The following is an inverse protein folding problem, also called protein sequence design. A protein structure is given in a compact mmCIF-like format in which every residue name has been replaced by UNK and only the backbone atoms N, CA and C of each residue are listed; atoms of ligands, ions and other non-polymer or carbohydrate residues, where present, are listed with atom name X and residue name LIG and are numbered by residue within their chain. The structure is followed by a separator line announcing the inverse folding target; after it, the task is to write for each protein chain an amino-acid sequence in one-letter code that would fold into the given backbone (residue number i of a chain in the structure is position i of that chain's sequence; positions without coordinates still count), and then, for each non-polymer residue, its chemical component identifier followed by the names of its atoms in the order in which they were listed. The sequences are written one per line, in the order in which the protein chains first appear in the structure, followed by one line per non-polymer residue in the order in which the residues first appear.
data_IF_426277222576
#
_entry.id   IF_426277222576
#
_cell.length_a   1.000
_cell.length_b   1.000
_cell.length_c   1.000
_cell.angle_alpha   90.00
_cell.angle_beta   90.00
_cell.angle_gamma   90.00
#
_symmetry.space_group_name_H-M   'P 1'
#
loop_
_entity.id
_entity.type
_entity.pdbx_description
1 polymer ?
#
# COMPACT_ATOMS: atom_id res chain seq x y z
N UNK A 1 4.36 -26.05 -0.76
CA UNK A 1 3.36 -24.98 -1.70
C UNK A 1 2.03 -24.88 -1.65
N UNK A 2 1.36 -25.83 -1.83
CA UNK A 2 -0.08 -25.72 -1.09
C UNK A 2 -0.32 -24.88 0.01
N UNK A 3 0.34 -25.75 1.17
CA UNK A 3 -0.07 -24.92 1.99
C UNK A 3 0.08 -23.14 2.46
N UNK A 4 1.09 -22.89 1.62
CA UNK A 4 1.43 -21.77 1.66
C UNK A 4 0.60 -20.80 0.41
N UNK A 5 0.24 -21.38 -0.06
CA UNK A 5 -1.15 -20.81 -1.04
C UNK A 5 -2.34 -20.68 -0.04
N UNK A 6 -2.62 -22.02 0.61
CA UNK A 6 -3.99 -21.82 1.74
C UNK A 6 -3.85 -20.69 2.35
N UNK A 7 -2.74 -20.61 3.35
CA UNK A 7 -2.45 -19.86 4.33
C UNK A 7 -2.71 -18.53 3.72
N UNK A 8 -1.72 -17.94 2.42
CA UNK A 8 -1.90 -16.44 2.09
C UNK A 8 -3.58 -16.29 1.33
N UNK A 9 -4.07 -17.13 0.57
CA UNK A 9 -5.55 -16.88 0.89
C UNK A 9 -6.56 -17.00 1.78
N UNK A 10 -6.21 -17.31 2.89
CA UNK A 10 -7.01 -17.35 4.03
C UNK A 10 -6.84 -15.97 4.83
N UNK A 11 -5.15 -15.84 4.75
CA UNK A 11 -4.87 -14.33 5.33
C UNK A 11 -5.45 -13.12 5.09
N UNK A 12 -5.93 -13.18 3.42
CA UNK A 12 -6.90 -11.93 2.94
C UNK A 12 -8.13 -12.20 2.25
N UNK A 13 -8.60 -10.88 2.67
CA UNK A 13 -10.29 -11.28 2.42
C UNK A 13 -9.86 -10.52 0.57
N UNK A 14 -9.41 -11.48 -0.18
CA UNK A 14 -9.37 -11.31 -1.50
C UNK A 14 -10.99 -10.87 -2.83
N UNK A 15 -11.76 -9.80 -1.77
CA UNK A 15 -12.44 -9.15 -3.12
C UNK A 15 -11.68 -8.23 -3.87
N UNK A 16 -11.62 -8.66 -5.39
CA UNK A 16 -11.12 -7.97 -6.32
C UNK A 16 -10.50 -8.89 -7.55
N UNK A 17 -10.11 -8.00 -8.44
CA UNK A 17 -10.02 -8.56 -9.50
C UNK A 17 -8.34 -8.53 -9.32
N UNK A 18 -7.65 -9.99 -10.57
CA UNK A 18 -6.58 -10.60 -9.68
C UNK A 18 -5.61 -8.91 -10.24
N UNK A 19 -5.32 -8.21 -10.73
CA UNK A 19 -4.83 -6.87 -10.52
C UNK A 19 -4.66 -6.28 -9.26
N UNK A 20 -5.69 -6.55 -8.29
CA UNK A 20 -5.48 -5.55 -7.39
C UNK A 20 -4.67 -6.98 -6.59
N UNK A 21 -5.32 -8.19 -6.49
CA UNK A 21 -4.29 -9.16 -5.75
C UNK A 21 -2.83 -9.16 -5.52
N UNK A 22 -2.33 -8.28 -7.08
CA UNK A 22 -0.82 -8.29 -7.27
C UNK A 22 -0.78 -7.24 -5.90
N UNK A 23 -1.38 -5.65 -5.85
CA UNK A 23 -0.93 -5.00 -4.95
C UNK A 23 -0.31 -6.07 -3.41
N UNK A 24 -0.95 -7.15 -3.12
CA UNK A 24 -1.22 -8.24 -1.90
C UNK A 24 0.18 -8.63 -1.73
N UNK A 25 0.03 -9.45 -3.04
CA UNK A 25 1.36 -10.04 -3.36
C UNK A 25 3.11 -9.34 -2.67
N UNK A 26 2.65 -7.94 -3.54
CA UNK A 26 3.59 -7.39 -3.01
C UNK A 26 3.71 -5.87 -1.93
N UNK A 27 3.06 -6.38 -1.37
CA UNK A 27 2.81 -5.82 0.11
C UNK A 27 3.24 -6.89 1.07
N UNK A 28 2.97 -8.19 0.93
CA UNK A 28 3.04 -9.24 1.50
C UNK A 28 4.82 -9.86 1.47
N UNK A 29 5.47 -9.35 0.58
CA UNK A 29 6.43 -9.29 0.12
C UNK A 29 7.82 -8.80 0.75
N UNK A 30 7.09 -7.16 0.64
CA UNK A 30 7.95 -5.85 0.68
C UNK A 30 7.84 -5.41 2.31
N UNK A 31 6.58 -5.68 2.74
CA UNK A 31 6.11 -4.74 4.51
C UNK A 31 7.15 -5.74 5.26
N UNK A 32 7.38 -6.91 5.93
CA UNK A 32 8.14 -7.93 6.35
C UNK A 32 9.61 -7.73 6.40
N UNK A 33 10.24 -7.40 5.21
CA UNK A 33 11.62 -7.06 5.28
C UNK A 33 11.78 -5.56 6.25
N UNK A 34 11.17 -4.88 5.94
CA UNK A 34 11.02 -3.56 7.27
C UNK A 34 10.92 -3.53 8.78
N UNK A 35 12.63 -4.18 9.27
CA UNK A 35 12.25 -4.12 10.48
C UNK A 35 12.31 -2.98 11.45
N UNK A 36 12.37 -2.56 13.13
CA UNK A 36 12.33 -1.60 13.75
C UNK A 36 11.49 -1.22 14.28
N UNK A 37 11.54 -0.41 15.05
CA UNK A 37 10.71 0.04 16.51
C UNK A 37 9.24 0.37 16.23
N UNK A 38 9.01 1.52 15.15
CA UNK A 38 7.85 1.89 14.51
C UNK A 38 7.25 2.02 13.25
N UNK A 39 6.55 1.27 13.36
CA UNK A 39 5.41 1.01 12.27
C UNK A 39 4.14 1.97 11.84
N UNK A 40 3.69 2.65 11.02
CA UNK A 40 2.54 3.41 11.03
C UNK A 40 1.76 2.86 10.01
N UNK A 41 0.41 2.91 10.14
CA UNK A 41 -0.60 2.75 8.60
C UNK A 41 -1.34 3.71 8.84
N UNK A 42 -0.89 4.57 7.52
CA UNK A 42 -2.03 5.74 7.36
C UNK A 42 -3.54 5.35 6.53
N UNK A 43 -4.65 5.74 7.30
CA UNK A 43 -6.02 5.53 6.81
C UNK A 43 -6.19 3.92 6.88
N UNK A 44 -5.50 3.20 7.78
CA UNK A 44 -5.53 1.82 8.28
C UNK A 44 -6.70 1.39 8.69
N UNK A 45 -7.62 2.06 8.51
CA UNK A 45 -8.95 1.54 9.20
C UNK A 45 -9.44 0.50 10.25
N UNK A 46 -9.88 -0.47 9.84
CA UNK A 46 -10.05 -1.55 11.13
C UNK A 46 -8.90 -2.19 10.94
N UNK A 47 -7.67 -2.01 10.54
CA UNK A 47 -6.45 -2.46 10.70
C UNK A 47 -5.96 -3.77 10.62
N UNK A 48 -6.63 -4.04 9.12
CA UNK A 48 -6.36 -5.16 8.47
C UNK A 48 -4.94 -5.77 7.99
N UNK A 49 -4.30 -4.47 7.87
CA UNK A 49 -2.22 -4.45 7.23
C UNK A 49 -1.84 -4.75 7.89
N UNK A 50 -2.29 -4.70 9.86
CA UNK A 50 -1.38 -5.16 10.94
C UNK A 50 -0.22 -6.19 10.84
N UNK A 51 -0.89 -7.36 10.38
CA UNK A 51 -0.33 -8.48 10.03
C UNK A 51 0.91 -8.68 8.96
N UNK A 52 0.99 -7.70 8.22
CA UNK A 52 2.26 -7.12 7.51
C UNK A 52 3.26 -6.63 8.30
N UNK A 53 3.27 -5.92 8.80
CA UNK A 53 4.05 -4.94 10.14
C UNK A 53 5.06 -6.04 10.75
N UNK A 54 6.13 -5.66 10.65
CA UNK A 54 7.30 -6.84 11.27
C UNK A 54 7.98 -5.47 12.50
N UNK A 55 7.22 -4.32 12.57
CA UNK A 55 8.07 -3.58 13.98
C UNK A 55 7.53 -3.74 15.00
N UNK A 56 8.06 -3.03 16.26
CA UNK A 56 7.44 -3.62 17.59
C UNK A 56 6.72 -3.07 17.95
N UNK A 57 6.27 -1.37 17.45
CA UNK A 57 5.42 -0.90 17.84
C UNK A 57 4.65 -0.91 16.61
N UNK A 58 3.29 -0.88 16.60
CA UNK A 58 2.49 -0.27 15.85
C UNK A 58 1.31 0.85 15.69
N UNK A 59 0.79 1.90 14.88
CA UNK A 59 0.09 2.79 14.94
C UNK A 59 -0.83 2.80 13.96
N UNK A 60 -1.81 3.18 14.36
CA UNK A 60 -2.99 3.41 13.38
C UNK A 60 -3.40 4.31 13.24
N UNK A 61 -3.16 4.97 12.15
CA UNK A 61 -4.28 6.47 12.25
C UNK A 61 -5.42 6.45 10.77
N UNK A 62 -6.35 6.90 11.32
CA UNK A 62 -7.38 6.91 10.31
C UNK A 62 -8.86 8.47 10.69
N UNK A 63 -9.20 9.10 9.78
CA UNK A 63 -10.41 9.90 10.37
C UNK A 63 -11.36 9.20 10.90
N UNK A 64 -11.75 8.16 10.25
CA UNK A 64 -13.44 7.17 10.75
C UNK A 64 -13.07 6.68 12.34
N UNK A 65 -13.38 7.28 13.14
CA UNK A 65 -12.99 6.45 14.44
C UNK A 65 -14.39 5.22 14.90
N UNK A 66 -15.03 4.84 14.06
CA UNK A 66 -15.71 3.68 14.06
C UNK A 66 -14.84 2.59 13.40
N UNK A 67 -14.18 2.61 12.53
CA UNK A 67 -13.43 1.85 11.58
C UNK A 67 -12.11 1.84 12.98
N UNK A 68 -11.74 2.75 13.69
CA UNK A 68 -10.55 2.12 14.45
C UNK A 68 -11.05 1.65 15.56
N UNK A 69 -11.97 1.48 16.04
CA UNK A 69 -12.77 1.14 17.30
C UNK A 69 -12.84 -0.42 16.97
N UNK A 70 -13.77 -0.90 15.77
CA UNK A 70 -13.96 -2.06 15.11
C UNK A 70 -12.39 -2.90 15.28
N UNK A 71 -10.96 -2.08 14.60
CA UNK A 71 -9.96 -2.26 14.39
C UNK A 71 -9.38 -2.60 15.86
N UNK A 72 -9.92 -1.84 17.10
CA UNK A 72 -8.91 -1.96 18.33
C UNK A 72 -9.82 -3.08 18.98
N UNK A 73 -10.99 -3.35 18.92
CA UNK A 73 -11.62 -4.39 19.24
C UNK A 73 -11.02 -5.77 19.14
N UNK A 74 -10.22 -5.34 17.81
CA UNK A 74 -9.23 -7.20 17.38
C UNK A 74 -8.30 -7.08 17.52
N UNK A 75 -7.44 -6.15 18.15
CA UNK A 75 -5.95 -5.55 18.57
C UNK A 75 -6.19 -4.49 19.46
N UNK A 76 -6.37 -5.13 20.84
CA UNK A 76 -6.63 -4.40 22.13
C UNK A 76 -5.47 -2.97 22.76
N UNK A 77 -4.41 -3.80 21.97
CA UNK A 77 -2.83 -3.57 22.50
C UNK A 77 -2.66 -2.05 21.30
N UNK A 78 -3.23 -2.36 20.14
CA UNK A 78 -2.74 -1.45 18.95
C UNK A 78 -3.14 -0.10 19.31
N UNK A 79 -2.24 1.24 19.23
CA UNK A 79 -2.32 2.43 19.32
C UNK A 79 -3.24 2.88 18.11
N UNK A 80 -4.21 3.49 18.34
CA UNK A 80 -5.00 4.28 17.33
C UNK A 80 -5.16 6.04 17.52
N UNK A 81 -4.73 6.59 16.43
CA UNK A 81 -5.11 8.06 16.76
C UNK A 81 -6.31 8.63 15.32
N UNK A 82 -6.91 9.63 15.86
CA UNK A 82 -8.13 10.06 14.98
C UNK A 82 -7.51 10.59 14.78
N UNK A 83 -7.90 11.33 13.16
CA UNK A 83 -6.79 12.23 12.51
C UNK A 83 -6.78 12.30 11.53
N UNK A 84 -6.65 13.34 10.33
CA UNK A 84 -6.75 13.40 9.06
C UNK A 84 -5.09 13.04 8.97
N UNK A 85 -5.02 12.76 7.46
CA UNK A 85 -3.34 12.24 7.65
C UNK A 85 -2.40 13.39 7.31
N UNK A 86 -2.71 14.28 6.78
CA UNK A 86 -2.10 15.75 6.68
C UNK A 86 -1.71 16.12 8.12
N UNK A 87 -2.61 16.39 8.67
CA UNK A 87 -2.24 16.97 10.26
C UNK A 87 -1.79 16.19 10.93
N UNK A 88 -1.91 14.93 11.01
CA UNK A 88 -0.89 13.58 11.85
C UNK A 88 0.40 13.95 11.05
N UNK A 89 0.48 13.90 9.66
CA UNK A 89 2.27 14.31 9.15
C UNK A 89 2.17 15.65 9.14
N UNK A 90 1.85 16.53 9.46
CA UNK A 90 2.43 17.97 10.08
C UNK A 90 2.34 18.12 11.81
N UNK A 91 2.34 16.84 12.33
CA UNK A 91 2.35 17.07 13.82
C UNK A 91 3.85 16.64 14.02
N UNK A 92 4.90 17.80 14.26
CA UNK A 92 6.65 17.31 14.50
C UNK A 92 7.09 16.57 16.10
N UNK A 93 6.31 16.72 16.75
CA UNK A 93 6.28 15.97 17.81
C UNK A 93 6.45 14.26 17.91
N UNK A 94 5.23 14.25 16.97
CA UNK A 94 5.13 12.88 16.89
C UNK A 94 6.66 11.87 16.48
N UNK A 95 6.80 10.68 17.01
CA UNK A 95 7.68 9.80 16.07
C UNK A 95 8.05 9.49 15.15
N UNK A 96 8.91 10.05 14.56
CA UNK A 96 9.25 9.22 13.07
C UNK A 96 9.75 7.83 13.34
N UNK A 97 8.57 7.35 12.25
CA UNK A 97 8.59 6.21 11.96
C UNK A 97 9.82 5.30 11.69
N UNK A 98 10.41 3.97 11.30
CA UNK A 98 11.17 3.37 10.29
C UNK A 98 9.51 2.36 9.37
N UNK A 99 8.77 2.49 9.55
CA UNK A 99 7.81 2.22 8.13
C UNK A 99 6.48 2.74 8.49
N UNK A 100 6.18 3.69 7.14
CA UNK A 100 5.36 3.91 6.76
C UNK A 100 4.13 3.45 5.62
N UNK A 101 2.96 3.41 5.93
CA UNK A 101 2.20 2.75 4.82
C UNK A 101 1.24 3.22 4.38
N UNK A 102 0.64 3.21 3.31
CA UNK A 102 -0.62 4.17 3.04
C UNK A 102 -1.37 3.35 2.31
N UNK A 103 -2.62 2.51 1.75
CA UNK A 103 -3.12 2.00 1.17
C UNK A 103 -4.31 2.18 0.70
N UNK A 104 -4.82 1.79 -0.56
CA UNK A 104 -6.04 2.38 -1.65
C UNK A 104 -7.03 3.75 -1.12
N UNK A 105 -5.86 5.10 -0.30
CA UNK A 105 -6.33 6.09 0.11
C UNK A 105 -6.46 7.13 -1.11
N UNK A 106 -4.86 7.17 -1.62
CA UNK A 106 -4.23 8.08 -2.71
C UNK A 106 -5.19 7.66 -3.98
N UNK A 107 -5.72 8.82 -5.08
CA UNK A 107 -6.33 8.85 -6.14
C UNK A 107 -7.50 9.08 -5.87
N UNK A 108 -8.35 9.55 -6.88
CA UNK A 108 -9.86 9.79 -7.57
C UNK A 108 -10.79 9.20 -6.25
N UNK A 109 -10.67 7.62 -6.50
CA UNK A 109 -11.76 6.84 -6.34
C UNK A 109 -11.29 6.87 -4.70
N UNK A 110 -10.29 7.31 -4.22
CA UNK A 110 -10.02 7.03 -2.31
C UNK A 110 -9.86 8.19 -1.65
N UNK A 111 -10.46 9.51 -1.95
CA UNK A 111 -10.53 10.10 -1.33
C UNK A 111 -9.13 11.49 -1.46
N UNK A 112 -8.21 11.29 -2.19
CA UNK A 112 -7.27 12.11 -2.33
C UNK A 112 -6.99 12.79 -4.13
N UNK A 113 -7.31 14.13 -4.34
CA UNK A 113 -6.99 14.02 -5.88
C UNK A 113 -5.44 14.49 -6.35
N UNK A 114 -4.71 14.87 -6.87
CA UNK A 114 -3.57 14.58 -7.71
C UNK A 114 -2.68 15.20 -6.90
N UNK A 115 -3.01 16.88 -6.89
CA UNK A 115 -2.40 17.21 -5.83
C UNK A 115 -2.11 16.85 -4.44
N UNK A 116 -3.61 16.73 -3.69
CA UNK A 116 -3.43 15.99 -2.31
C UNK A 116 -2.49 14.74 -2.36
N UNK A 117 -2.67 13.97 -3.32
CA UNK A 117 -1.40 13.23 -3.54
C UNK A 117 -0.69 12.79 -3.47
N UNK A 118 0.17 14.30 -4.34
CA UNK A 118 1.34 14.58 -3.88
C UNK A 118 1.86 15.30 -2.83
N UNK A 119 1.18 16.18 -2.04
CA UNK A 119 1.31 16.64 -1.14
C UNK A 119 1.48 15.71 -0.04
N UNK A 120 0.85 14.69 0.53
CA UNK A 120 0.58 13.51 1.31
C UNK A 120 1.73 12.69 1.33
N UNK A 121 2.41 12.53 -0.26
CA UNK A 121 3.56 11.38 -0.40
C UNK A 121 4.43 12.56 0.25
N UNK A 122 4.47 13.68 -0.02
CA UNK A 122 5.86 15.03 -0.02
C UNK A 122 5.97 14.79 1.53
N UNK A 123 4.70 15.11 2.72
CA UNK A 123 4.44 14.74 4.31
C UNK A 123 5.17 13.05 4.22
N UNK A 124 4.83 12.25 3.71
CA UNK A 124 4.98 11.21 4.61
C UNK A 124 6.94 11.09 4.05
N UNK A 125 7.52 11.49 3.30
CA UNK A 125 9.03 11.75 3.20
C UNK A 125 9.41 12.44 4.15
N UNK A 126 8.99 13.64 4.23
CA UNK A 126 9.22 14.71 5.82
C UNK A 126 9.41 14.05 6.91
N UNK A 127 8.33 13.34 7.66
CA UNK A 127 7.84 12.79 8.56
C UNK A 127 8.80 11.57 8.90
N UNK A 128 8.82 10.69 7.61
CA UNK A 128 10.14 9.32 7.78
C UNK A 128 11.18 9.77 8.45
N UNK A 129 11.82 8.87 9.56
CA UNK A 129 13.06 8.69 9.52
C UNK A 129 14.13 8.79 8.37
N UNK A 130 15.57 9.26 8.62
CA UNK A 130 16.67 8.71 7.98
C UNK A 130 16.43 6.77 7.44
N UNK A 131 16.71 6.58 6.78
CA UNK A 131 17.03 5.10 6.71
C UNK A 131 15.77 4.34 6.51
N UNK A 132 14.58 5.11 7.27
CA UNK A 132 13.22 4.53 7.09
C UNK A 132 12.53 4.38 5.34
N UNK A 133 11.47 2.98 5.87
CA UNK A 133 10.57 3.05 4.56
C UNK A 133 9.12 3.67 4.20
N UNK A 134 8.99 4.09 3.13
CA UNK A 134 8.01 3.83 3.02
C UNK A 134 6.84 2.70 1.71
N UNK A 135 5.55 2.55 2.07
CA UNK A 135 4.91 1.55 0.53
C UNK A 135 3.62 2.47 1.05
N UNK A 136 3.51 2.33 0.05
CA UNK A 136 2.13 2.82 -0.64
C UNK A 136 1.77 2.72 -2.18
N UNK A 137 0.63 2.82 -2.07
CA UNK A 137 -0.05 2.82 -3.64
C UNK A 137 -0.99 4.21 -4.27
N UNK A 138 -0.88 4.31 -5.26
CA UNK A 138 -1.74 5.35 -6.15
C UNK A 138 -2.91 4.40 -7.03
N UNK A 139 -4.15 5.01 -7.10
CA UNK A 139 -5.22 4.93 -8.07
C UNK A 139 -5.60 5.50 -8.43
N UNK A 140 -5.96 5.05 -9.36
CA UNK A 140 -7.60 5.66 -10.25
C UNK A 140 -7.39 7.08 -10.98
N UNK A 141 -5.98 7.68 -10.80
CA UNK A 141 -5.59 8.98 -11.34
C UNK A 141 -5.93 9.44 -12.67
N UNK A 142 -6.55 10.20 -13.25
CA UNK A 142 -6.90 10.27 -14.65
C UNK A 142 -5.56 10.25 -15.21
N UNK A 143 -4.53 11.22 -14.79
CA UNK A 143 -3.30 11.27 -15.70
C UNK A 143 -2.19 10.45 -14.70
N UNK A 144 -1.90 9.08 -14.69
CA UNK A 144 -1.24 7.92 -13.83
C UNK A 144 -0.01 8.28 -14.17
N UNK A 145 0.25 8.65 -15.98
CA UNK A 145 1.32 8.52 -16.33
C UNK A 145 2.57 9.88 -15.84
N UNK A 146 1.67 10.74 -15.60
CA UNK A 146 1.57 12.38 -15.47
C UNK A 146 2.40 11.79 -13.56
N UNK A 147 1.49 11.44 -12.86
CA UNK A 147 2.16 11.02 -11.59
C UNK A 147 3.24 10.40 -11.17
N UNK A 148 3.50 9.53 -12.43
CA UNK A 148 4.37 8.38 -12.16
C UNK A 148 5.41 9.63 -12.13
N UNK A 149 5.90 10.41 -13.44
CA UNK A 149 6.87 10.80 -13.61
C UNK A 149 7.21 12.26 -12.91
N UNK A 150 6.33 12.09 -11.97
CA UNK A 150 6.70 13.58 -11.54
C UNK A 150 6.88 12.78 -9.60
N UNK A 151 6.39 11.63 -9.23
CA UNK A 151 6.63 11.23 -8.25
C UNK A 151 8.42 10.65 -8.67
N UNK A 152 8.63 10.31 -9.81
CA UNK A 152 9.90 9.89 -10.47
C UNK A 152 10.92 11.08 -10.03
N UNK A 153 10.85 12.55 -10.21
CA UNK A 153 11.87 13.27 -10.12
C UNK A 153 11.64 14.05 -8.49
N UNK A 154 10.09 13.91 -7.76
CA UNK A 154 10.11 13.67 -6.43
C UNK A 154 11.48 12.95 -5.85
N UNK A 155 11.54 12.11 -6.55
CA UNK A 155 12.10 10.65 -5.25
C UNK A 155 13.84 10.32 -5.78
N UNK A 156 14.10 11.14 -7.03
CA UNK A 156 15.66 11.33 -7.46
C UNK A 156 16.20 12.20 -6.02
N UNK A 157 17.21 11.36 -6.23
CA UNK A 157 18.52 11.86 -5.19
C UNK A 157 17.68 11.83 -3.65
N UNK A 158 16.67 11.33 -3.20
CA UNK A 158 16.28 11.35 -2.04
C UNK A 158 16.10 10.42 -1.28
N UNK A 159 15.87 9.11 -2.12
CA UNK A 159 15.69 7.71 -1.69
C UNK A 159 17.37 6.54 -2.21
N UNK A 160 17.19 5.95 -0.99
CA UNK A 160 18.02 4.69 -1.60
C UNK A 160 18.04 4.03 -2.53
N UNK A 161 16.69 3.42 -2.52
CA UNK A 161 15.96 2.52 -3.66
C UNK A 161 14.92 2.73 -3.96
N UNK A 162 13.85 3.02 -4.39
CA UNK A 162 12.57 2.98 -5.03
C UNK A 162 12.24 1.64 -5.51
N UNK A 163 11.39 1.07 -5.88
CA UNK A 163 10.53 -0.13 -6.19
C UNK A 163 9.28 0.33 -6.71
N UNK A 164 8.67 0.38 -8.00
CA UNK A 164 8.03 1.03 -8.31
C UNK A 164 7.03 -0.11 -8.92
N UNK A 165 5.75 -0.27 -8.89
CA UNK A 165 5.49 -1.62 -10.08
C UNK A 165 4.12 -1.25 -10.15
N UNK A 166 3.47 -1.39 -11.89
CA UNK A 166 2.07 -1.05 -11.72
C UNK A 166 1.18 -1.91 -11.79
N UNK A 167 -0.28 -1.85 -11.85
CA UNK A 167 -1.05 -2.93 -11.76
C UNK A 167 -2.88 -2.05 -12.11
N UNK A 168 -3.80 -2.90 -12.38
CA UNK A 168 -4.60 -2.30 -12.40
C UNK A 168 -5.69 -3.89 -13.28
N UNK A 169 -6.84 -3.20 -13.77
CA UNK A 169 -7.68 -4.32 -14.10
C UNK A 169 -7.13 -5.15 -15.41
N UNK A 170 -7.66 -6.17 -15.59
CA UNK A 170 -7.12 -6.84 -17.16
C UNK A 170 -8.26 -7.01 -18.06
N UNK A 171 -7.65 -6.46 -18.71
CA UNK A 171 -8.33 -6.65 -20.36
C UNK A 171 -9.56 -7.42 -20.68
N UNK A 172 -9.01 -8.76 -20.31
CA UNK A 172 -10.18 -10.09 -20.49
C UNK A 172 -11.13 -10.22 -19.02
N UNK A 173 -11.99 -9.64 -19.22
CA UNK A 173 -13.23 -9.59 -18.03
C UNK A 173 -14.03 -10.81 -18.68
N UNK A 174 -14.31 -12.35 -18.00
CA UNK A 174 -15.11 -12.79 -18.18
C UNK A 174 -16.33 -12.49 -18.45
N UNK A 175 -17.38 -13.06 -19.37
CA UNK A 175 -18.59 -12.86 -18.70
C UNK A 175 -18.99 -13.53 -17.51
N UNK A 176 -18.52 -14.39 -16.93
CA UNK A 176 -18.83 -14.79 -15.71
C UNK A 176 -17.72 -14.76 -14.92
N UNK A 177 -17.93 -14.13 -13.30
CA UNK A 177 -16.87 -14.15 -12.28
C UNK A 177 -15.86 -15.21 -12.21
N UNK A 178 -14.78 -15.11 -12.76
CA UNK A 178 -13.34 -15.76 -12.09
C UNK A 178 -13.30 -16.20 -10.43
N UNK A 179 -13.46 -17.32 -10.33
CA UNK A 179 -13.63 -18.27 -8.86
C UNK A 179 -11.61 -16.83 -8.27
N UNK A 180 -12.33 -17.22 -6.91
CA UNK A 180 -10.89 -16.13 -6.30
C UNK A 180 -9.81 -17.04 -6.25
N UNK A 181 -9.71 -18.36 -6.21
CA UNK A 181 -8.75 -18.89 -6.24
C UNK A 181 -8.13 -18.69 -8.23
N UNK A 182 -8.92 -18.80 -8.28
CA UNK A 182 -7.95 -18.90 -10.16
C UNK A 182 -7.32 -17.53 -10.27
N UNK A 183 -8.08 -16.41 -9.99
CA UNK A 183 -7.83 -14.75 -9.98
C UNK A 183 -6.30 -14.81 -9.20
N UNK A 184 -6.07 -15.49 -7.83
CA UNK A 184 -5.14 -15.37 -7.10
C UNK A 184 -3.86 -16.08 -7.77
N UNK A 185 -4.12 -17.57 -8.86
CA UNK A 185 -3.09 -18.00 -9.35
C UNK A 185 -2.47 -17.18 -10.72
N UNK A 186 -3.68 -16.09 -11.34
CA UNK A 186 -3.34 -15.87 -12.34
C UNK A 186 -2.81 -14.87 -11.88
N UNK A 187 -3.13 -13.77 -10.81
CA UNK A 187 -2.22 -13.14 -10.06
C UNK A 187 -0.43 -13.07 -9.38
N UNK A 188 -0.34 -14.11 -9.34
CA UNK A 188 0.56 -14.89 -8.45
C UNK A 188 1.65 -15.11 -10.04
N UNK A 189 1.23 -15.84 -11.04
CA UNK A 189 1.85 -16.23 -12.28
C UNK A 189 2.52 -14.64 -13.01
N UNK A 190 1.58 -13.69 -12.88
CA UNK A 190 2.17 -12.25 -13.28
C UNK A 190 2.80 -11.72 -12.40
N UNK A 191 3.07 -11.71 -11.48
CA UNK A 191 3.95 -11.51 -10.19
C UNK A 191 5.64 -12.21 -10.93
N UNK A 192 4.95 -13.53 -10.78
CA UNK A 192 6.89 -14.12 -11.18
C UNK A 192 7.33 -14.37 -12.48
N UNK A 193 6.03 -14.22 -13.59
CA UNK A 193 6.81 -14.02 -15.09
C UNK A 193 5.87 -12.18 -15.46
N UNK A 194 6.55 -11.69 -15.36
CA UNK A 194 6.35 -9.83 -15.67
C UNK A 194 6.09 -10.00 -17.13
N UNK A 195 6.06 -10.61 -18.18
CA UNK A 195 5.63 -10.27 -19.50
C UNK A 195 4.27 -10.80 -19.41
N UNK A 196 3.98 -11.60 -18.65
CA UNK A 196 2.13 -12.25 -18.75
C UNK A 196 1.45 -10.71 -18.85
N UNK A 197 2.26 -9.88 -17.87
CA UNK A 197 1.06 -8.70 -17.96
C UNK A 197 0.51 -8.00 -18.80
N UNK A 198 1.45 -7.90 -19.43
CA UNK A 198 1.49 -7.26 -20.65
C UNK A 198 0.44 -8.26 -21.67
N UNK A 199 1.20 -9.52 -21.73
CA UNK A 199 0.09 -10.70 -22.62
C UNK A 199 -1.49 -10.66 -22.05
N UNK A 200 -1.34 -10.73 -20.79
CA UNK A 200 -3.00 -10.78 -20.45
C UNK A 200 -4.04 -8.78 -20.70
N UNK A 201 -3.10 -8.02 -20.84
CA UNK A 201 -3.74 -6.72 -21.44
C UNK A 201 -3.75 -6.08 -19.58
N UNK A 202 -2.56 -6.30 -18.96
CA UNK A 202 -2.79 -5.31 -17.41
C UNK A 202 -2.87 -3.97 -17.58
N UNK A 203 -4.20 -3.15 -17.69
CA UNK A 203 -4.23 -2.01 -17.63
C UNK A 203 -3.22 -1.01 -16.74
N UNK A 204 -2.41 -0.19 -16.99
CA UNK A 204 -1.16 0.28 -15.74
C UNK A 204 -2.82 1.54 -15.43
N UNK A 205 -3.37 1.15 -13.99
CA UNK A 205 -4.16 2.31 -13.70
C UNK A 205 -3.85 2.86 -12.53
N UNK A 206 -3.04 1.98 -11.84
CA UNK A 206 -2.67 1.80 -10.29
C UNK A 206 -1.31 1.95 -9.94
N UNK A 207 -0.02 2.85 -9.00
CA UNK A 207 0.93 2.10 -9.01
C UNK A 207 0.97 1.88 -7.49
N UNK A 208 2.24 1.03 -7.37
CA UNK A 208 2.67 0.65 -5.75
C UNK A 208 4.15 0.72 -5.74
N UNK A 209 4.31 1.54 -4.68
CA UNK A 209 5.69 2.06 -4.54
C UNK A 209 6.45 1.46 -2.91
N UNK A 210 7.61 0.71 -3.26
CA UNK A 210 8.35 0.55 -1.95
C UNK A 210 9.64 1.45 -1.89
N UNK A 211 9.69 2.27 -1.44
CA UNK A 211 10.98 3.24 -1.05
C UNK A 211 11.89 3.35 0.46
N UNK A 212 12.83 3.16 0.23
CA UNK A 212 13.71 3.70 1.05
C UNK A 212 14.24 5.15 1.05
N UNK A 213 14.21 5.13 2.08
CA UNK A 213 15.13 6.73 1.99
C UNK A 213 16.26 6.78 2.57
N UNK A 214 17.26 7.79 2.08
CA UNK A 214 18.62 7.62 2.33
C UNK A 214 18.94 8.08 3.69
N UNK A 215 19.93 7.90 4.71
CA UNK A 215 20.38 7.91 5.64
C UNK A 215 20.60 9.50 6.05
#
# INVERSE_FOLDING_TARGET
MINLIKSFYRSHRFGGSAGKMLLWIWVKKDMPKVKGELGIDLAGGTMGNKHFFSTEKYVCVDVDQTQLDIGKRRNPNVVTINSKIQEFLKNEQQQKPDLLACFQTMGTNAKFEHEETLEVIKLMYRFLKPGGSMIFNVCWLKNINEMEKQLSHFFDNKFKSVDCKFYGALHITPKKPIPGFIRFILAYLMHVLPPLRTYFGLKKERLYYFCQKKL
#
